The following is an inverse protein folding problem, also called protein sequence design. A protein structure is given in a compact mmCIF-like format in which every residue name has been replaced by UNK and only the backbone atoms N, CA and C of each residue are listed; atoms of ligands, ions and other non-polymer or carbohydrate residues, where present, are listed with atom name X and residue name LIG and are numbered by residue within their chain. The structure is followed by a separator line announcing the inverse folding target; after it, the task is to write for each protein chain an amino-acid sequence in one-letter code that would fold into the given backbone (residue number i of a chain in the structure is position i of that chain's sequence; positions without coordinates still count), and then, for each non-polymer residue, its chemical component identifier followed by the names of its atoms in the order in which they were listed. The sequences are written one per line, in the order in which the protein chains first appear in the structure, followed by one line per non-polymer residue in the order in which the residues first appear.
data_IF_319437601717
#
_entry.id   IF_319437601717
#
_cell.length_a   1.000
_cell.length_b   1.000
_cell.length_c   1.000
_cell.angle_alpha   90.00
_cell.angle_beta   90.00
_cell.angle_gamma   90.00
#
_symmetry.space_group_name_H-M   'P 1'
#
loop_
_entity.id
_entity.type
_entity.pdbx_description
1 polymer ?
#
# COMPACT_ATOMS: atom_id res chain seq x y z
N UNK A 1 -16.89 12.04 22.44
CA UNK A 1 -15.81 10.82 22.31
C UNK A 1 -14.90 10.81 23.46
N UNK A 2 -14.75 9.78 24.34
CA UNK A 2 -13.54 8.91 25.29
C UNK A 2 -12.40 9.15 24.46
N UNK A 3 -11.34 10.04 24.68
CA UNK A 3 -9.79 9.94 24.61
C UNK A 3 -9.38 8.94 24.29
N UNK A 4 -10.22 7.10 24.33
CA UNK A 4 -9.64 6.43 24.34
C UNK A 4 -8.85 5.64 23.12
N UNK A 5 -10.12 6.47 21.85
CA UNK A 5 -9.85 5.86 20.48
C UNK A 5 -9.04 5.41 19.58
N UNK A 6 -8.21 7.19 19.56
CA UNK A 6 -7.20 7.35 19.02
C UNK A 6 -6.01 6.23 19.28
N UNK A 7 -5.66 6.12 21.05
CA UNK A 7 -4.55 5.23 21.22
C UNK A 7 -4.38 3.89 21.09
N UNK A 8 -6.34 3.48 20.52
CA UNK A 8 -6.11 1.74 19.61
C UNK A 8 -5.99 2.36 18.06
N UNK A 9 -5.92 2.80 17.89
CA UNK A 9 -5.83 3.08 16.29
C UNK A 9 -3.97 3.62 15.58
N UNK A 10 -3.26 4.48 16.50
CA UNK A 10 -2.05 4.26 16.29
C UNK A 10 -1.05 3.01 16.37
N UNK A 11 -1.55 2.08 16.85
CA UNK A 11 -0.67 0.73 16.53
C UNK A 11 -1.17 0.23 15.47
N UNK A 12 -2.45 0.46 15.40
CA UNK A 12 -3.07 -0.83 13.82
C UNK A 12 -2.44 0.06 12.11
N UNK A 13 -2.39 1.46 12.57
CA UNK A 13 -1.78 1.88 11.52
C UNK A 13 -0.28 2.11 11.46
N UNK A 14 0.18 2.01 12.83
CA UNK A 14 1.95 1.73 12.55
C UNK A 14 2.50 0.00 12.09
N UNK A 15 1.59 -0.90 12.24
CA UNK A 15 1.58 -1.97 11.34
C UNK A 15 1.02 -2.06 10.26
N UNK A 16 0.23 -0.87 9.75
CA UNK A 16 -0.14 -0.81 8.39
C UNK A 16 1.02 -0.20 7.43
N UNK A 17 1.53 0.79 7.96
CA UNK A 17 2.42 1.54 7.25
C UNK A 17 3.81 0.32 7.09
N UNK A 18 4.41 -0.50 8.44
CA UNK A 18 5.20 -1.46 8.41
C UNK A 18 5.07 -2.69 7.09
N UNK A 19 3.63 -2.72 7.44
CA UNK A 19 3.50 -3.73 6.03
C UNK A 19 3.74 -2.81 4.99
N UNK A 20 3.05 -1.83 4.37
CA UNK A 20 3.33 -1.54 3.82
C UNK A 20 4.80 -1.00 3.09
N UNK A 21 5.76 -0.76 4.12
CA UNK A 21 7.00 -0.88 3.91
C UNK A 21 7.92 -2.24 3.71
N UNK A 22 7.27 -2.93 4.26
CA UNK A 22 7.83 -4.21 3.63
C UNK A 22 7.93 -4.47 2.49
N UNK A 23 6.45 -4.64 2.23
CA UNK A 23 6.22 -4.90 1.01
C UNK A 23 6.89 -3.90 -0.52
N UNK A 24 7.10 -2.63 -0.15
CA UNK A 24 7.88 -2.10 -1.17
C UNK A 24 9.10 -2.33 -1.10
N UNK A 25 9.78 -2.75 0.22
CA UNK A 25 11.12 -3.21 -0.65
C UNK A 25 11.00 -4.60 -0.66
N UNK A 26 10.55 -5.35 -0.57
CA UNK A 26 10.12 -6.29 -1.25
C UNK A 26 10.49 -6.66 -2.30
N UNK A 27 9.21 -5.62 -3.39
CA UNK A 27 9.37 -5.78 -4.72
C UNK A 27 10.20 -4.79 -4.81
N UNK A 28 11.15 -3.14 -4.63
CA UNK A 28 12.09 -2.91 -4.90
C UNK A 28 12.95 -4.02 -5.03
N UNK A 29 13.39 -4.61 -4.41
CA UNK A 29 14.53 -5.64 -4.57
C UNK A 29 14.35 -6.79 -5.28
N UNK A 30 13.08 -7.14 -5.95
CA UNK A 30 13.01 -8.01 -6.85
C UNK A 30 12.94 -6.72 -8.32
N UNK A 31 12.48 -5.61 -8.33
CA UNK A 31 12.94 -5.26 -9.39
C UNK A 31 14.55 -4.82 -9.87
N UNK A 32 15.57 -4.48 -8.93
CA UNK A 32 16.77 -4.66 -9.10
C UNK A 32 17.29 -5.97 -9.38
N UNK A 33 17.03 -6.86 -9.00
CA UNK A 33 17.87 -8.03 -9.41
C UNK A 33 17.21 -8.98 -10.75
N UNK A 34 15.73 -8.36 -11.38
CA UNK A 34 15.74 -8.45 -12.65
C UNK A 34 16.81 -7.64 -13.14
N UNK A 35 16.93 -6.52 -12.92
CA UNK A 35 17.32 -5.44 -13.97
C UNK A 35 18.84 -5.93 -13.81
N UNK A 36 19.47 -6.38 -13.25
CA UNK A 36 20.55 -6.87 -12.90
C UNK A 36 20.72 -8.48 -14.18
N UNK A 37 19.62 -9.21 -14.10
CA UNK A 37 19.66 -9.85 -14.81
C UNK A 37 19.56 -10.14 -16.45
N UNK A 38 18.54 -9.29 -16.61
CA UNK A 38 18.77 -8.62 -18.13
C UNK A 38 19.90 -7.98 -18.45
N UNK A 39 20.64 -7.18 -17.97
CA UNK A 39 22.05 -6.67 -18.87
C UNK A 39 22.87 -7.56 -18.81
N UNK A 40 22.66 -8.65 -18.05
CA UNK A 40 23.60 -10.07 -18.28
C UNK A 40 23.15 -10.82 -19.71
N UNK A 41 21.52 -11.07 -19.62
CA UNK A 41 21.10 -11.98 -20.74
C UNK A 41 20.06 -11.45 -22.03
N UNK A 42 19.97 -10.43 -21.65
CA UNK A 42 19.14 -9.62 -22.56
C UNK A 42 18.01 -10.41 -23.19
N UNK A 43 17.17 -11.20 -22.20
CA UNK A 43 15.87 -11.86 -22.14
C UNK A 43 14.86 -9.89 -21.81
N UNK A 44 13.89 -9.86 -23.03
CA UNK A 44 12.77 -9.14 -22.98
C UNK A 44 11.55 -9.63 -22.13
N UNK A 45 11.26 -10.64 -21.65
CA UNK A 45 11.28 -11.07 -20.15
C UNK A 45 10.73 -10.67 -19.03
N UNK A 46 12.48 -10.20 -18.73
CA UNK A 46 12.93 -9.77 -17.77
C UNK A 46 12.19 -8.17 -17.66
N UNK A 47 11.99 -7.55 -18.82
CA UNK A 47 11.90 -6.11 -18.89
C UNK A 47 10.55 -6.18 -18.37
N UNK A 48 9.83 -6.77 -19.25
CA UNK A 48 8.14 -6.74 -19.02
C UNK A 48 7.31 -7.17 -17.57
N UNK A 49 8.62 -7.63 -16.79
CA UNK A 49 8.47 -7.97 -15.49
C UNK A 49 8.55 -7.07 -14.58
N UNK A 50 9.61 -5.96 -15.16
CA UNK A 50 10.34 -4.94 -14.46
C UNK A 50 9.14 -3.56 -14.55
N UNK A 51 8.32 -3.67 -15.65
CA UNK A 51 7.40 -2.81 -15.78
C UNK A 51 6.15 -3.05 -14.95
N UNK A 52 5.88 -4.19 -14.90
CA UNK A 52 4.80 -4.88 -13.78
C UNK A 52 4.78 -4.62 -12.16
N UNK A 53 6.49 -4.57 -11.75
CA UNK A 53 6.66 -4.39 -10.69
C UNK A 53 6.69 -3.46 -10.41
N UNK A 54 7.20 -2.75 -11.35
CA UNK A 54 6.70 -1.17 -10.92
C UNK A 54 5.45 -0.25 -10.88
N UNK A 55 4.46 -0.68 -11.66
CA UNK A 55 3.22 -0.63 -11.56
C UNK A 55 2.77 -1.11 -9.60
N UNK A 56 3.00 -1.97 -9.28
CA UNK A 56 2.82 -2.63 -8.16
C UNK A 56 3.73 -1.36 -7.19
N UNK A 57 4.91 -1.11 -7.22
CA UNK A 57 5.30 0.04 -6.20
C UNK A 57 5.02 0.91 -6.29
N UNK A 58 4.55 1.49 -7.49
CA UNK A 58 3.81 2.57 -7.56
C UNK A 58 2.31 2.71 -6.94
N UNK A 59 1.10 1.93 -7.12
CA UNK A 59 0.52 1.28 -6.67
C UNK A 59 0.47 1.28 -4.94
N UNK A 60 1.36 0.65 -4.27
CA UNK A 60 1.86 0.23 -2.73
C UNK A 60 2.43 1.70 -1.93
N UNK A 61 2.61 2.76 -2.57
CA UNK A 61 3.08 4.04 -2.68
C UNK A 61 2.04 4.90 -2.45
N UNK A 62 1.18 4.92 -3.52
CA UNK A 62 -0.28 5.43 -3.39
C UNK A 62 -1.32 5.29 -2.60
N UNK A 63 -1.14 3.67 -2.34
CA UNK A 63 -1.87 3.61 -0.68
C UNK A 63 -1.64 3.98 0.57
N UNK A 64 -0.25 3.90 0.51
CA UNK A 64 0.77 4.18 1.66
C UNK A 64 0.77 5.93 2.09
N UNK A 65 0.38 6.64 1.13
CA UNK A 65 0.71 7.81 1.06
C UNK A 65 -1.36 8.15 1.28
N UNK A 66 -2.04 7.96 0.87
CA UNK A 66 -3.78 7.73 1.43
C UNK A 66 -3.51 7.42 2.99
N UNK A 67 -3.23 6.07 3.61
CA UNK A 67 -3.38 5.99 4.38
C UNK A 67 -2.45 6.90 5.78
N UNK A 68 -0.96 7.56 5.34
CA UNK A 68 -0.81 8.64 6.16
C UNK A 68 -1.84 9.88 5.96
N UNK A 69 -2.04 10.10 5.25
CA UNK A 69 -3.04 11.23 5.23
C UNK A 69 -3.89 11.22 5.96
N UNK A 70 -4.75 10.21 5.58
CA UNK A 70 -6.00 9.18 6.52
C UNK A 70 -5.47 9.82 8.15
N UNK A 71 -4.09 9.41 8.30
CA UNK A 71 -3.76 9.60 9.96
C UNK A 71 -3.49 10.95 10.59
N UNK A 72 -3.12 11.67 9.17
CA UNK A 72 -2.55 13.20 9.70
C UNK A 72 -4.29 14.06 9.85
N UNK A 73 -5.04 13.32 9.17
CA UNK A 73 -6.30 14.13 9.17
C UNK A 73 -7.05 13.84 10.79
N UNK A 74 -7.00 12.53 11.45
CA UNK A 74 -7.14 12.09 12.44
C UNK A 74 -6.50 12.33 13.26
N UNK A 75 -5.03 12.42 13.21
CA UNK A 75 -4.48 13.78 14.52
C UNK A 75 -5.13 14.88 14.29
N UNK A 76 -5.47 15.61 13.61
CA UNK A 76 -5.58 16.91 13.53
C UNK A 76 -7.35 17.34 13.83
N UNK A 77 -8.33 16.01 13.66
CA UNK A 77 -9.55 16.21 13.99
C UNK A 77 -9.42 15.62 16.31
N UNK A 78 -8.57 14.71 16.22
CA UNK A 78 -8.85 14.73 17.47
C UNK A 78 -8.06 15.79 18.35
N UNK A 79 -7.15 16.81 18.15
CA UNK A 79 -6.90 18.28 18.54
C UNK A 79 -7.94 18.92 18.33
N UNK A 80 -8.58 18.95 17.09
CA UNK A 80 -9.88 20.29 17.34
C UNK A 80 -10.78 19.88 18.43
N UNK A 81 -10.96 18.53 18.55
CA UNK A 81 -11.93 18.20 19.73
C UNK A 81 -11.23 18.24 21.20
N UNK A 82 -9.86 18.14 21.10
CA UNK A 82 -9.38 18.76 22.39
C UNK A 82 -9.47 20.33 22.87
N UNK A 83 -9.51 20.91 21.21
CA UNK A 83 -9.54 22.39 21.47
C UNK A 83 -11.44 23.26 21.86
N UNK A 84 -12.10 21.62 22.17
CA UNK A 84 -13.41 22.10 22.12
C UNK A 84 -13.93 22.63 21.20
N UNK A 85 -13.63 22.61 19.61
CA UNK A 85 -14.07 22.87 18.25
C UNK A 85 -14.87 21.10 17.86
N UNK A 86 -16.07 21.06 17.67
CA UNK A 86 -16.74 19.84 17.75
C UNK A 86 -17.15 20.15 16.39
N UNK A 87 -17.49 20.69 15.43
CA UNK A 87 -17.77 21.03 14.28
C UNK A 87 -16.90 20.74 13.39
N UNK A 88 -15.46 20.95 13.23
CA UNK A 88 -14.22 20.94 12.09
C UNK A 88 -13.77 19.22 12.59
N UNK A 89 -13.74 18.94 14.16
CA UNK A 89 -13.27 17.80 14.71
C UNK A 89 -14.00 16.71 13.86
N UNK A 90 -15.86 16.69 13.98
CA UNK A 90 -16.05 15.26 13.24
C UNK A 90 -16.01 15.53 12.05
N UNK A 91 -15.83 17.25 11.12
CA UNK A 91 -15.84 16.81 9.92
C UNK A 91 -14.21 16.22 9.32
N UNK A 92 -13.39 16.58 10.17
CA UNK A 92 -11.83 15.97 10.14
C UNK A 92 -11.92 14.41 10.03
N UNK A 93 -12.25 13.90 11.13
CA UNK A 93 -13.00 12.32 11.47
C UNK A 93 -13.60 11.92 10.42
N UNK A 94 -14.93 12.25 10.25
CA UNK A 94 -14.92 11.61 8.55
C UNK A 94 -14.35 11.30 7.56
N UNK A 95 -13.72 12.76 7.22
CA UNK A 95 -12.95 12.81 6.09
C UNK A 95 -11.69 11.52 6.18
N UNK A 96 -10.96 11.46 7.65
CA UNK A 96 -10.19 10.11 7.71
C UNK A 96 -10.40 8.95 7.37
N UNK A 97 -11.70 8.72 7.94
CA UNK A 97 -12.73 7.40 7.93
C UNK A 97 -12.39 7.19 6.23
N UNK A 98 -13.01 8.14 5.55
CA UNK A 98 -13.04 8.02 3.97
C UNK A 98 -11.96 7.64 3.35
N UNK A 99 -10.81 8.59 3.42
CA UNK A 99 -9.48 8.07 3.24
C UNK A 99 -8.49 6.92 3.75
N UNK A 100 -8.67 6.52 4.76
CA UNK A 100 -8.60 4.90 5.23
C UNK A 100 -9.32 4.09 4.47
N UNK A 101 -10.13 3.66 4.54
CA UNK A 101 -11.42 3.31 3.78
C UNK A 101 -10.58 3.10 2.03
N UNK A 102 -10.67 4.18 1.66
CA UNK A 102 -10.42 3.75 0.04
C UNK A 102 -9.14 3.29 0.14
N UNK A 103 -8.09 3.56 1.23
CA UNK A 103 -6.75 3.39 0.98
C UNK A 103 -6.65 1.19 1.34
N UNK A 104 -7.54 1.14 2.08
CA UNK A 104 -7.71 -0.55 2.61
C UNK A 104 -8.31 -0.69 0.89
N UNK A 105 -9.57 -0.84 0.84
CA UNK A 105 -10.08 -1.13 -0.56
C UNK A 105 -8.73 -1.30 -1.83
N UNK A 106 -7.97 -0.16 -1.85
CA UNK A 106 -6.91 -0.12 -2.62
C UNK A 106 -5.97 -1.37 -2.27
N UNK A 107 -5.83 -1.81 -1.20
CA UNK A 107 -4.77 -2.37 -0.63
C UNK A 107 -5.49 -4.22 -0.81
N UNK A 108 -6.46 -3.90 -0.47
CA UNK A 108 -7.08 -5.81 -1.40
C UNK A 108 -7.61 -5.58 -2.51
N UNK A 109 -7.91 -4.93 -3.34
CA UNK A 109 -6.92 -5.08 -4.99
C UNK A 109 -5.92 -5.18 -5.53
N UNK A 110 -4.90 -4.01 -5.12
CA UNK A 110 -4.02 -4.45 -5.21
C UNK A 110 -3.08 -6.19 -4.83
N UNK A 111 -3.62 -6.60 -4.35
CA UNK A 111 -3.19 -8.03 -3.38
C UNK A 111 -4.30 -9.41 -4.20
N UNK A 112 -5.35 -9.14 -4.53
CA UNK A 112 -5.84 -9.91 -5.93
C UNK A 112 -5.06 -9.64 -6.58
N UNK A 113 -5.07 -8.82 -7.22
CA UNK A 113 -4.09 -8.61 -8.79
C UNK A 113 -2.47 -9.12 -8.87
N UNK A 114 -2.22 -8.90 -7.65
CA UNK A 114 -1.05 -9.22 -7.64
C UNK A 114 -0.53 -11.13 -7.13
N UNK A 115 -1.67 -11.57 -6.82
CA UNK A 115 -1.86 -13.20 -6.80
C UNK A 115 -2.16 -13.64 -7.89
N UNK A 116 -3.37 -13.42 -8.91
CA UNK A 116 -3.55 -13.57 -10.27
C UNK A 116 -2.02 -13.06 -10.82
N UNK A 117 -1.56 -11.98 -11.03
CA UNK A 117 -0.24 -12.22 -11.79
C UNK A 117 0.71 -13.08 -11.49
N UNK A 118 0.93 -13.33 -9.97
CA UNK A 118 1.98 -14.26 -9.89
C UNK A 118 1.48 -16.16 -10.33
N UNK A 119 0.43 -16.12 -10.03
CA UNK A 119 -0.32 -17.32 -10.45
C UNK A 119 0.07 -17.68 -11.99
N UNK A 120 -0.57 -16.91 -12.68
CA UNK A 120 -0.52 -17.04 -14.36
C UNK A 120 1.07 -17.11 -14.52
N UNK A 121 2.14 -16.45 -13.84
CA UNK A 121 3.77 -16.57 -14.48
C UNK A 121 3.65 -17.73 -13.97
N UNK A 122 3.41 -18.68 -12.83
CA UNK A 122 3.78 -20.04 -12.33
C UNK A 122 3.14 -20.92 -13.19
N UNK A 123 2.02 -20.18 -13.44
CA UNK A 123 1.29 -21.86 -14.56
C UNK A 123 2.13 -21.77 -16.12
N UNK A 124 3.38 -20.66 -16.35
CA UNK A 124 3.18 -20.50 -17.70
C UNK A 124 4.78 -20.80 -17.27
N UNK A 125 5.47 -20.82 -16.30
CA UNK A 125 6.97 -21.44 -15.90
C UNK A 125 6.85 -23.29 -15.96
N UNK A 126 5.19 -23.71 -15.58
CA UNK A 126 4.97 -25.22 -15.22
C UNK A 126 4.55 -25.63 -16.27
N UNK A 127 3.93 -24.92 -17.34
CA UNK A 127 3.90 -25.85 -18.85
C UNK A 127 5.25 -25.39 -19.99
N UNK A 128 5.87 -26.53 -19.37
CA UNK A 128 7.11 -26.85 -20.45
C UNK A 128 6.61 -26.58 -21.95
N UNK A 129 7.78 -25.55 -22.99
CA UNK A 129 7.01 -25.15 -24.17
C UNK A 129 7.18 -26.87 -24.80
N UNK A 130 6.63 -26.63 -26.13
CA UNK A 130 6.30 -27.99 -26.80
C UNK A 130 7.60 -27.83 -27.36
#
# INVERSE_FOLDING_TARGET
MSLTTPALLFPAISLLLLAYTNRFLVLAQLIRKLADEEKTHHEEVATRQIELLHRRVVLTQRMQVAGVLSFLLCTLSMFALYLHQDMPGVVLFGASLISLSLSLIFSLWEVLISTNALNVQLETLRRPKP
#
